data_IF_280489640001
#
_entry.id   IF_280489640001
#
_cell.length_a   1.000
_cell.length_b   1.000
_cell.length_c   1.000
_cell.angle_alpha   90.00
_cell.angle_beta   90.00
_cell.angle_gamma   90.00
#
_symmetry.space_group_name_H-M   'P 1'
#
loop_
_entity.id
_entity.type
_entity.pdbx_description
1 polymer ?
#
# COMPACT_ATOMS: atom_id res chain seq x y z
N UNK A 1 -18.64 1.99 8.72
CA UNK A 1 -18.34 3.25 7.87
C UNK A 1 -18.78 4.38 8.88
N UNK A 2 -20.13 3.98 9.38
CA UNK A 2 -20.56 4.57 10.99
C UNK A 2 -19.52 5.31 11.83
N UNK A 3 -18.54 4.30 12.32
CA UNK A 3 -17.49 5.29 13.21
C UNK A 3 -16.90 6.31 12.39
N UNK A 4 -16.05 6.29 11.08
CA UNK A 4 -15.57 6.90 10.51
C UNK A 4 -16.09 8.38 10.20
N UNK A 5 -17.55 8.45 9.86
CA UNK A 5 -18.53 8.94 9.87
C UNK A 5 -18.70 10.06 10.70
N UNK A 6 -19.32 9.49 12.13
CA UNK A 6 -19.14 9.72 13.53
C UNK A 6 -18.02 10.54 14.03
N UNK A 7 -17.00 10.24 13.84
CA UNK A 7 -15.86 10.82 14.32
C UNK A 7 -15.23 11.74 13.77
N UNK A 8 -15.62 11.56 12.52
CA UNK A 8 -14.64 12.55 11.02
C UNK A 8 -13.45 12.04 11.30
N UNK A 9 -12.51 11.34 11.22
CA UNK A 9 -11.61 10.72 11.65
C UNK A 9 -10.85 10.57 10.40
N UNK A 10 -9.38 10.45 10.04
CA UNK A 10 -8.99 9.76 8.45
C UNK A 10 -8.65 8.33 8.78
N UNK A 11 -8.96 7.38 7.41
CA UNK A 11 -9.14 6.48 7.19
C UNK A 11 -8.52 5.85 6.22
N UNK A 12 -8.22 4.75 6.41
CA UNK A 12 -7.46 4.12 4.89
C UNK A 12 -8.12 2.91 4.21
N UNK A 13 -8.84 3.40 2.93
CA UNK A 13 -9.27 2.28 1.89
C UNK A 13 -8.12 1.48 1.69
N UNK A 14 -8.28 0.38 1.90
CA UNK A 14 -7.00 -0.30 1.68
C UNK A 14 -7.76 -1.92 0.99
N UNK A 15 -7.15 -2.04 -0.77
CA UNK A 15 -7.57 -2.69 -1.07
C UNK A 15 -7.12 -4.84 -0.95
N UNK A 16 -8.17 -5.36 -0.67
CA UNK A 16 -8.45 -6.34 -0.49
C UNK A 16 -9.54 -7.73 -1.34
N UNK A 17 -9.03 -8.82 -1.85
CA UNK A 17 -10.22 -9.92 -2.11
C UNK A 17 -10.35 -10.65 -0.39
N UNK A 18 -11.65 -10.92 0.11
CA UNK A 18 -12.09 -11.73 0.25
C UNK A 18 -11.45 -10.85 2.08
N UNK A 19 -11.18 -12.65 2.61
CA UNK A 19 -10.75 -12.29 4.33
C UNK A 19 -9.25 -12.67 4.61
N UNK A 20 -8.83 -13.06 5.82
CA UNK A 20 -7.69 -13.67 6.15
C UNK A 20 -7.20 -14.78 5.64
N UNK A 21 -8.24 -15.95 5.90
CA UNK A 21 -8.58 -17.42 5.74
C UNK A 21 -8.44 -17.52 4.27
N UNK A 22 -9.32 -16.82 3.26
CA UNK A 22 -9.53 -17.49 2.08
C UNK A 22 -8.58 -16.17 0.64
N UNK A 23 -7.71 -15.11 1.39
CA UNK A 23 -7.36 -13.78 0.56
C UNK A 23 -6.47 -14.63 -0.35
N UNK A 24 -5.34 -15.90 0.11
CA UNK A 24 -4.21 -16.33 -0.96
C UNK A 24 -4.88 -16.99 -2.04
N UNK A 25 -6.20 -17.23 -2.21
CA UNK A 25 -6.86 -18.24 -3.20
C UNK A 25 -7.33 -17.17 -3.96
N UNK A 26 -7.55 -16.12 -4.07
CA UNK A 26 -8.27 -15.10 -4.80
C UNK A 26 -7.19 -13.74 -5.17
N UNK A 27 -5.94 -14.45 -5.68
CA UNK A 27 -5.22 -13.98 -6.44
C UNK A 27 -5.13 -13.75 -7.39
N UNK A 28 -6.58 -14.26 -8.27
CA UNK A 28 -6.19 -14.74 -9.82
C UNK A 28 -6.69 -12.51 -10.29
N UNK A 29 -6.10 -12.54 -10.91
CA UNK A 29 -6.35 -11.06 -11.80
C UNK A 29 -6.43 -11.48 -13.32
N UNK A 30 -7.13 -10.83 -13.85
CA UNK A 30 -6.68 -10.41 -15.45
C UNK A 30 -5.38 -9.59 -15.66
N UNK A 31 -5.58 -8.01 -14.82
CA UNK A 31 -4.74 -7.20 -14.76
C UNK A 31 -4.81 -6.78 -13.41
N UNK A 32 -3.83 -6.87 -12.62
CA UNK A 32 -3.62 -6.82 -11.26
C UNK A 32 -4.02 -5.18 -10.99
N UNK A 33 -3.27 -4.08 -12.15
CA UNK A 33 -2.74 -2.40 -11.87
C UNK A 33 -4.09 -2.16 -11.72
N UNK A 34 -5.53 -2.43 -13.37
CA UNK A 34 -6.65 -1.91 -13.55
C UNK A 34 -7.73 -2.57 -12.32
N UNK A 35 -7.39 -4.18 -12.38
CA UNK A 35 -8.35 -4.89 -11.07
C UNK A 35 -8.19 -3.58 -9.68
N UNK A 36 -7.47 -3.50 -9.20
CA UNK A 36 -6.85 -2.89 -7.99
C UNK A 36 -7.44 -1.66 -7.88
N UNK A 37 -7.27 -0.35 -9.20
CA UNK A 37 -7.16 0.75 -9.26
C UNK A 37 -8.47 0.90 -9.19
N UNK A 38 -9.45 0.11 -10.44
CA UNK A 38 -11.17 0.04 -10.33
C UNK A 38 -11.73 0.15 -9.26
N UNK A 39 -11.29 -1.19 -8.26
CA UNK A 39 -11.45 -1.71 -7.35
C UNK A 39 -11.81 -0.36 -6.03
N UNK A 40 -10.34 0.31 -5.90
CA UNK A 40 -9.90 1.44 -4.97
C UNK A 40 -11.30 2.63 -5.22
N UNK A 41 -11.32 2.69 -6.68
CA UNK A 41 -11.95 3.99 -7.52
C UNK A 41 -13.42 3.93 -7.23
N UNK A 42 -14.09 2.76 -7.01
CA UNK A 42 -15.49 2.01 -6.45
C UNK A 42 -15.31 2.38 -4.65
N UNK A 43 -14.65 1.90 -4.52
CA UNK A 43 -14.56 1.68 -2.50
C UNK A 43 -14.53 3.35 -2.55
N UNK A 44 -13.91 4.25 -2.75
CA UNK A 44 -14.20 5.81 -2.76
C UNK A 44 -15.35 6.17 -2.82
N UNK A 45 -16.08 6.39 -4.14
CA UNK A 45 -16.98 6.31 -4.65
C UNK A 45 -17.94 6.81 -3.22
N UNK A 46 -18.19 4.86 -3.15
CA UNK A 46 -19.53 3.97 -2.07
C UNK A 46 -18.81 5.28 -0.67
N UNK A 47 -17.78 5.60 -0.56
CA UNK A 47 -17.45 6.14 0.27
C UNK A 47 -18.15 7.98 0.96
N UNK A 48 -17.55 8.46 -0.53
CA UNK A 48 -18.14 9.76 -0.48
C UNK A 48 -19.50 9.77 -0.22
N UNK A 49 -20.41 8.82 -1.36
CA UNK A 49 -22.00 8.91 -1.27
C UNK A 49 -22.58 8.91 0.23
N UNK A 50 -21.70 8.26 0.92
CA UNK A 50 -21.94 8.18 2.84
C UNK A 50 -21.51 9.16 3.52
N UNK A 51 -21.48 10.26 2.37
CA UNK A 51 -20.88 11.81 3.46
C UNK A 51 -19.91 11.39 4.32
N UNK A 52 -18.59 10.89 3.98
CA UNK A 52 -17.47 10.75 4.27
C UNK A 52 -16.39 11.84 3.73
N UNK A 53 -16.05 12.90 4.04
CA UNK A 53 -14.75 14.03 4.11
C UNK A 53 -14.02 13.32 3.08
N UNK A 54 -13.44 13.72 2.11
CA UNK A 54 -12.48 13.23 1.18
C UNK A 54 -11.05 13.44 1.89
N UNK A 55 -11.05 14.66 2.50
CA UNK A 55 -9.84 14.78 3.36
C UNK A 55 -9.28 13.77 4.53
N UNK A 56 -10.43 12.94 4.51
CA UNK A 56 -9.99 11.75 5.59
C UNK A 56 -9.88 10.65 4.84
N UNK A 57 -9.92 10.09 3.87
CA UNK A 57 -9.54 9.46 2.77
C UNK A 57 -8.30 9.62 2.53
N UNK A 58 -7.67 8.10 2.87
CA UNK A 58 -6.04 7.41 2.51
C UNK A 58 -6.50 5.99 1.71
N UNK A 59 -5.41 6.13 0.64
CA UNK A 59 -5.45 5.05 -0.56
C UNK A 59 -4.29 3.89 -0.12
N UNK A 60 -4.63 2.39 -0.12
CA UNK A 60 -3.68 1.72 0.15
C UNK A 60 -4.01 0.49 -1.17
N UNK A 61 -3.46 0.25 -2.19
CA UNK A 61 -3.20 -0.64 -3.00
C UNK A 61 -3.39 -2.31 -2.60
N UNK A 62 -3.05 -2.11 -1.01
CA UNK A 62 -3.10 -3.77 -0.58
C UNK A 62 -2.22 -4.72 -0.89
N UNK A 63 -0.78 -4.34 -0.93
CA UNK A 63 0.35 -5.06 -1.13
C UNK A 63 0.42 -6.11 0.05
N UNK A 64 0.75 -7.34 -0.52
CA UNK A 64 0.48 -8.78 -0.17
C UNK A 64 -0.83 -9.32 0.77
N UNK A 65 -1.77 -8.25 0.29
CA UNK A 65 -3.50 -9.03 0.36
C UNK A 65 -3.61 -9.43 -1.02
N UNK A 66 -4.09 -10.60 -1.21
CA UNK A 66 -4.90 -11.25 -2.55
C UNK A 66 -3.92 -10.96 -3.47
N UNK A 67 -2.42 -11.36 -3.36
CA UNK A 67 -1.85 -11.13 -4.24
C UNK A 67 -0.73 -11.97 -4.22
N UNK A 68 -0.01 -12.56 -5.59
CA UNK A 68 1.17 -13.29 -5.36
C UNK A 68 2.26 -12.21 -5.44
N UNK A 69 3.57 -12.89 -5.44
CA UNK A 69 4.71 -12.28 -5.86
C UNK A 69 4.72 -11.33 -7.05
N UNK A 70 4.29 -11.98 -8.11
CA UNK A 70 4.62 -10.84 -9.46
C UNK A 70 3.46 -9.77 -9.17
N UNK A 71 1.83 -10.08 -8.83
CA UNK A 71 1.12 -8.94 -8.67
C UNK A 71 1.82 -7.72 -7.41
N UNK A 72 2.45 -8.42 -6.78
CA UNK A 72 2.97 -6.86 -5.90
C UNK A 72 4.20 -6.32 -6.44
N UNK A 73 4.78 -7.52 -7.05
CA UNK A 73 6.05 -6.48 -7.58
C UNK A 73 5.73 -5.72 -8.98
N UNK A 74 4.64 -5.87 -9.77
CA UNK A 74 3.83 -4.90 -10.69
C UNK A 74 3.39 -3.90 -10.15
N UNK A 75 2.57 -4.16 -8.82
CA UNK A 75 2.10 -2.59 -8.09
C UNK A 75 3.28 -1.92 -8.14
N UNK A 76 4.37 -2.66 -7.08
CA UNK A 76 5.38 -1.32 -7.19
C UNK A 76 6.25 -0.87 -7.89
N UNK A 77 6.05 -1.48 -9.09
CA UNK A 77 6.86 -0.84 -10.26
C UNK A 77 6.22 0.15 -11.35
N UNK A 78 4.54 0.61 -10.56
CA UNK A 78 3.66 1.27 -11.05
C UNK A 78 3.05 1.90 -9.99
N UNK A 79 3.42 2.85 -9.28
CA UNK A 79 2.81 3.37 -7.99
C UNK A 79 2.39 4.49 -8.34
N UNK A 80 2.86 5.05 -9.74
CA UNK A 80 2.04 6.37 -9.76
C UNK A 80 1.13 6.29 -10.89
N UNK A 81 0.45 4.86 -11.26
CA UNK A 81 -1.03 4.66 -11.34
C UNK A 81 -1.74 5.24 -10.61
N UNK A 82 -1.81 4.68 -9.30
CA UNK A 82 -2.25 4.89 -8.13
C UNK A 82 -2.65 6.80 -7.68
N UNK A 83 -1.37 7.40 -7.54
CA UNK A 83 -1.74 8.62 -7.86
C UNK A 83 -2.75 9.23 -8.34
N UNK A 84 -3.20 8.97 -9.91
CA UNK A 84 -4.26 9.42 -10.64
C UNK A 84 -5.92 9.08 -9.82
N UNK A 85 -5.87 8.40 -8.13
CA UNK A 85 -6.80 8.50 -7.63
C UNK A 85 -6.85 9.85 -6.89
N UNK A 86 -5.78 10.75 -6.68
CA UNK A 86 -5.78 12.20 -6.34
C UNK A 86 -6.33 12.26 -4.59
N UNK A 87 -5.72 10.84 -3.91
CA UNK A 87 -5.45 11.00 -2.41
C UNK A 87 -4.10 10.38 -2.29
N UNK A 88 -4.14 10.81 -0.74
CA UNK A 88 -2.50 10.26 -0.36
C UNK A 88 -2.97 9.03 -0.51
N UNK A 89 -1.54 8.42 -0.52
CA UNK A 89 -1.29 7.06 -0.82
C UNK A 89 -0.37 6.65 0.47
N UNK A 90 -0.70 5.52 0.95
CA UNK A 90 -0.69 4.63 1.64
C UNK A 90 0.49 3.04 1.28
N UNK A 91 1.98 2.86 1.26
CA UNK A 91 2.25 1.66 1.62
C UNK A 91 2.70 0.81 1.94
N UNK A 92 2.24 -0.24 2.37
CA UNK A 92 2.13 -1.28 3.40
C UNK A 92 3.11 -2.50 3.28
N UNK A 93 4.18 -2.51 3.02
CA UNK A 93 5.00 -3.57 2.52
C UNK A 93 6.23 -4.14 3.41
N UNK A 94 6.33 -4.03 4.47
CA UNK A 94 7.02 -3.82 5.05
C UNK A 94 6.81 -5.51 6.46
N UNK A 95 8.14 -6.34 6.16
CA UNK A 95 8.01 -7.82 6.44
C UNK A 95 7.03 -8.79 5.92
N UNK A 96 6.87 -8.00 4.55
CA UNK A 96 6.04 -9.03 3.75
C UNK A 96 6.02 -10.53 3.20
N UNK A 97 5.88 -11.62 2.84
CA UNK A 97 6.08 -12.97 2.38
C UNK A 97 6.57 -12.33 1.25
N UNK A 98 6.38 -11.84 0.40
CA UNK A 98 7.32 -11.71 -0.92
C UNK A 98 8.36 -10.69 -0.88
N UNK A 99 9.05 -10.36 0.03
CA UNK A 99 10.06 -9.76 0.57
C UNK A 99 10.76 -11.35 0.75
N UNK A 100 10.87 -12.04 1.85
CA UNK A 100 11.27 -12.66 2.03
C UNK A 100 11.62 -14.20 1.58
N UNK A 101 10.27 -14.14 0.02
CA UNK A 101 10.76 -15.16 -1.03
C UNK A 101 11.45 -14.56 -2.04
N UNK A 102 11.79 -12.98 -1.66
CA UNK A 102 13.11 -12.68 -2.75
C UNK A 102 14.44 -12.45 -2.09
N UNK A 103 14.47 -12.81 -0.93
CA UNK A 103 15.34 -12.89 0.15
C UNK A 103 16.08 -14.30 0.12
N UNK A 104 15.33 -15.22 -0.37
CA UNK A 104 14.77 -16.47 0.51
C UNK A 104 15.34 -16.24 2.14
N UNK A 105 14.40 -15.60 3.15
CA UNK A 105 14.34 -15.32 4.30
C UNK A 105 13.31 -15.73 4.70
N UNK A 106 13.26 -16.68 5.75
CA UNK A 106 11.91 -17.62 6.62
C UNK A 106 11.29 -16.61 7.56
N UNK A 107 12.40 -15.99 8.38
CA UNK A 107 11.98 -15.28 9.33
C UNK A 107 11.22 -13.59 8.83
N UNK A 108 10.27 -13.30 9.06
CA UNK A 108 9.91 -11.68 9.01
C UNK A 108 10.78 -10.82 9.78
N UNK A 109 11.44 -11.25 10.40
CA UNK A 109 12.20 -10.02 10.94
C UNK A 109 13.38 -9.28 10.54
N UNK A 110 13.79 -10.15 9.61
CA UNK A 110 15.19 -10.37 9.05
C UNK A 110 15.10 -9.64 7.61
N UNK A 111 13.59 -9.10 7.52
CA UNK A 111 13.50 -8.88 6.15
C UNK A 111 13.41 -7.32 5.82
N UNK A 112 13.80 -6.49 7.20
CA UNK A 112 14.05 -5.20 7.33
C UNK A 112 14.53 -4.35 6.17
N UNK A 113 16.00 -4.95 5.74
CA UNK A 113 16.42 -4.76 4.51
C UNK A 113 15.61 -4.49 3.42
N UNK A 114 15.13 -5.90 2.81
CA UNK A 114 13.65 -5.70 1.69
C UNK A 114 12.85 -4.68 2.11
N UNK A 115 12.49 -4.11 3.38
CA UNK A 115 11.43 -3.10 3.70
C UNK A 115 12.38 -1.77 3.36
N UNK A 116 13.70 -1.17 3.64
CA UNK A 116 14.48 -0.15 3.30
C UNK A 116 14.13 0.15 1.59
N UNK A 117 14.57 -1.03 1.08
CA UNK A 117 14.53 -0.74 -0.34
C UNK A 117 13.07 -0.26 -0.93
N UNK A 118 12.29 -0.83 -0.23
CA UNK A 118 11.05 -0.81 -1.20
C UNK A 118 10.32 1.14 -0.40
N UNK A 119 11.06 1.47 1.16
CA UNK A 119 10.74 2.88 1.17
C UNK A 119 11.76 3.97 0.04
N UNK A 120 12.76 3.48 0.03
CA UNK A 120 13.28 4.71 -0.89
C UNK A 120 12.39 4.32 -2.53
N UNK A 121 11.95 3.12 -2.80
CA UNK A 121 10.94 3.32 -3.52
C UNK A 121 9.79 4.07 -3.83
N UNK A 122 9.32 4.57 -2.60
CA UNK A 122 8.55 4.88 -2.52
C UNK A 122 8.66 6.60 -2.02
N UNK A 123 9.81 6.69 -1.88
CA UNK A 123 10.52 8.19 -1.88
C UNK A 123 10.80 8.61 -3.48
N UNK A 124 11.01 7.88 -4.20
CA UNK A 124 10.91 8.14 -6.02
C UNK A 124 9.79 8.43 -6.16
N UNK A 125 8.86 7.35 -5.85
CA UNK A 125 7.60 7.82 -6.73
C UNK A 125 6.29 8.80 -5.74
N UNK A 126 7.15 9.29 -5.00
CA UNK A 126 6.51 10.43 -4.15
C UNK A 126 5.06 10.17 -3.35
N UNK A 127 5.45 8.86 -2.71
CA UNK A 127 4.30 8.34 -1.76
C UNK A 127 4.27 8.70 -0.78
N UNK A 128 2.95 9.44 0.11
CA UNK A 128 2.57 10.01 1.30
C UNK A 128 3.34 9.30 2.31
N UNK A 129 2.71 8.23 2.18
CA UNK A 129 3.34 7.49 3.26
C UNK A 129 3.29 6.00 3.58
N UNK A 130 4.17 5.52 4.08
CA UNK A 130 4.89 4.22 4.72
C UNK A 130 4.26 3.36 5.81
N UNK A 131 4.07 2.67 5.99
CA UNK A 131 3.34 1.70 7.04
C UNK A 131 4.20 0.52 7.39
N UNK A 132 5.22 0.73 8.69
CA UNK A 132 6.76 0.24 8.72
C UNK A 132 6.80 -0.17 10.28
N UNK A 133 7.28 -1.63 10.37
CA UNK A 133 7.61 -2.21 11.82
C UNK A 133 8.58 -1.32 12.09
N UNK A 134 9.91 -1.31 11.48
CA UNK A 134 10.80 -0.72 11.76
C UNK A 134 11.10 1.11 11.64
N UNK A 135 10.52 2.00 12.25
CA UNK A 135 10.00 3.39 12.24
C UNK A 135 11.41 3.95 11.99
N UNK A 136 12.21 3.58 12.95
CA UNK A 136 14.10 4.51 13.27
C UNK A 136 14.65 3.80 11.70
N UNK A 137 14.57 3.22 11.03
CA UNK A 137 15.13 2.44 10.24
C UNK A 137 15.17 3.86 9.00
N UNK A 138 13.88 2.94 8.60
CA UNK A 138 12.79 3.87 7.70
C UNK A 138 12.54 5.54 7.64
N UNK A 139 12.60 5.87 8.73
CA UNK A 139 12.70 7.45 9.10
C UNK A 139 14.33 7.40 8.43
N UNK A 140 15.19 7.38 9.05
CA UNK A 140 16.70 7.92 8.62
C UNK A 140 16.88 7.29 7.21
N UNK A 141 16.22 6.20 6.54
CA UNK A 141 16.54 6.46 5.12
C UNK A 141 15.88 6.82 4.00
N UNK A 142 14.40 7.40 4.57
CA UNK A 142 13.39 8.44 4.13
C UNK A 142 13.93 9.75 4.17
N UNK A 143 14.77 10.13 4.89
CA UNK A 143 15.30 11.45 5.13
C UNK A 143 16.41 11.41 3.86
N UNK A 144 17.52 10.62 3.60
CA UNK A 144 18.51 10.41 2.68
C UNK A 144 17.49 10.63 1.33
N UNK A 145 16.48 9.76 1.10
CA UNK A 145 15.96 9.44 0.05
C UNK A 145 15.02 10.33 -0.79
N UNK A 146 14.68 10.99 -0.08
CA UNK A 146 13.88 12.27 0.18
C UNK A 146 14.33 13.76 -0.57
N UNK A 147 16.16 13.40 0.26
CA UNK A 147 16.53 14.59 -0.12
C UNK A 147 17.28 14.51 -1.71
N UNK A 148 16.99 12.80 -1.65
CA UNK A 148 17.84 12.67 -3.91
C UNK A 148 16.34 12.94 -4.66
N UNK A 149 15.53 12.30 -4.30
CA UNK A 149 14.29 12.49 -5.29
C UNK A 149 12.85 13.46 -5.33
N UNK A 150 13.19 13.96 -3.42
CA UNK A 150 12.28 15.41 -3.66
C UNK A 150 12.63 16.42 -3.65
N UNK A 151 12.51 17.36 -4.92
CA UNK A 151 12.92 18.83 -4.59
C UNK A 151 12.23 19.67 -4.19
#
# INVERSE_FOLDING_TARGET
>A
MDVVSKFNCPFVITHSRGNSQNMNQLSNYQNVLSDVKCSLDNLIKNDLEKNISERNIIVDPGIGFSKDINHNLEIMRNLDLFKKLNFPILIGASRKRFIGEILNEKNPKERDIGTLAISCLCSQFYIDIVRVHNVKLNYQILKVADRIYRK
#
